data_IF_510502992188
#
_entry.id   IF_510502992188
#
_cell.length_a   1.000
_cell.length_b   1.000
_cell.length_c   1.000
_cell.angle_alpha   90.00
_cell.angle_beta   90.00
_cell.angle_gamma   90.00
#
_symmetry.space_group_name_H-M   'P 1'
#
loop_
_entity.id
_entity.type
_entity.pdbx_description
1 polymer ?
#
# COMPACT_ATOMS: atom_id res chain seq x y z
N UNK A 1 -1.91 -1.02 8.09
CA UNK A 1 -2.02 -1.72 8.26
C UNK A 1 -1.65 -2.50 10.10
N UNK A 2 -0.90 -2.27 10.47
CA UNK A 2 -0.63 -2.11 12.35
C UNK A 2 -1.76 -2.10 12.74
N UNK A 3 -2.30 -0.65 12.90
CA UNK A 3 -3.88 -0.25 13.21
C UNK A 3 -5.05 -0.51 13.08
N UNK A 4 -5.12 -1.62 11.53
CA UNK A 4 -6.36 -2.28 11.23
C UNK A 4 -6.25 -3.93 11.85
N UNK A 5 -5.07 -4.12 12.00
CA UNK A 5 -5.02 -5.25 12.87
C UNK A 5 -5.18 -4.91 14.38
N UNK A 6 -4.99 -4.00 15.58
CA UNK A 6 -5.16 -3.73 16.56
C UNK A 6 -6.84 -3.63 16.47
N UNK A 7 -7.14 -2.52 15.88
CA UNK A 7 -8.69 -2.79 15.14
C UNK A 7 -9.69 -3.84 15.35
N UNK A 8 -8.88 -4.88 14.86
CA UNK A 8 -9.67 -6.09 14.55
C UNK A 8 -9.72 -7.07 15.60
N UNK A 9 -8.61 -6.83 17.37
CA UNK A 9 -8.39 -7.41 17.75
C UNK A 9 -7.20 -8.50 18.18
N UNK A 10 -6.26 -8.49 17.14
CA UNK A 10 -4.71 -8.90 17.06
C UNK A 10 -3.79 -8.38 17.93
N UNK A 11 -3.49 -8.85 19.38
CA UNK A 11 -3.07 -8.51 20.05
C UNK A 11 -1.45 -8.86 20.44
N UNK A 12 -1.41 -9.94 19.80
CA UNK A 12 0.12 -10.21 19.77
C UNK A 12 0.89 -9.45 18.66
N UNK A 13 2.38 -9.60 19.36
CA UNK A 13 3.54 -9.02 18.93
C UNK A 13 3.27 -8.96 17.22
N UNK A 14 3.53 -8.42 16.45
CA UNK A 14 3.94 -7.67 14.63
C UNK A 14 5.12 -7.50 14.89
N UNK A 15 5.63 -8.52 13.58
CA UNK A 15 7.33 -8.70 13.42
C UNK A 15 7.25 -7.74 12.34
N UNK A 16 8.74 -7.06 12.31
CA UNK A 16 8.43 -5.51 11.05
C UNK A 16 10.47 -6.03 10.67
N UNK A 17 9.94 -5.84 8.98
CA UNK A 17 10.81 -6.00 7.98
C UNK A 17 12.08 -4.48 8.63
N UNK A 18 13.49 -4.64 8.77
CA UNK A 18 14.27 -3.23 8.97
C UNK A 18 13.61 -2.24 8.33
N UNK A 19 13.48 -2.28 7.33
CA UNK A 19 12.90 -0.96 6.18
C UNK A 19 11.68 -0.27 7.00
N UNK A 20 11.23 -1.19 7.83
CA UNK A 20 9.74 -0.76 8.53
C UNK A 20 10.26 0.14 9.53
N UNK A 21 11.15 0.37 10.16
CA UNK A 21 11.52 1.07 11.47
C UNK A 21 11.50 2.22 11.56
N UNK A 22 11.93 3.04 10.81
CA UNK A 22 11.69 4.40 10.95
C UNK A 22 10.61 5.13 11.21
N UNK A 23 9.45 4.62 9.58
CA UNK A 23 8.59 4.77 9.33
C UNK A 23 7.72 3.90 11.15
N UNK A 24 7.86 3.04 11.38
CA UNK A 24 7.16 2.84 12.93
C UNK A 24 7.44 3.76 14.09
N UNK A 25 8.62 4.13 14.10
CA UNK A 25 9.03 5.23 15.00
C UNK A 25 8.25 6.19 15.19
N UNK A 26 8.53 6.71 13.67
CA UNK A 26 7.60 8.31 14.00
C UNK A 26 6.28 8.21 14.22
N UNK A 27 6.00 7.06 13.33
CA UNK A 27 4.65 7.10 13.62
C UNK A 27 3.87 6.96 15.52
N UNK A 28 4.66 6.14 15.88
CA UNK A 28 4.94 6.09 17.38
C UNK A 28 5.13 7.29 18.25
N UNK A 29 6.37 8.04 17.85
CA UNK A 29 6.38 9.42 18.43
C UNK A 29 5.23 10.28 18.18
N UNK A 30 3.98 10.02 17.18
CA UNK A 30 3.19 10.67 17.38
C UNK A 30 2.14 10.41 17.81
N UNK A 31 1.91 9.48 18.92
CA UNK A 31 1.05 8.89 19.83
C UNK A 31 0.06 8.17 19.11
N UNK A 32 0.49 7.46 17.84
CA UNK A 32 -0.51 6.21 17.25
C UNK A 32 0.14 5.02 17.51
N UNK A 33 -0.67 4.57 18.38
CA UNK A 33 -0.74 3.50 19.23
C UNK A 33 -0.48 2.27 18.16
N UNK A 34 0.78 1.82 17.64
CA UNK A 34 0.50 0.30 17.15
C UNK A 34 0.77 -0.59 17.37
N UNK A 35 0.48 -1.16 18.60
CA UNK A 35 0.21 -2.30 19.47
C UNK A 35 1.73 -2.67 19.63
N UNK A 36 2.73 -3.78 20.54
CA UNK A 36 4.03 -4.52 20.31
C UNK A 36 4.49 -4.68 19.02
N UNK A 37 5.18 -4.10 18.56
CA UNK A 37 6.34 -4.93 17.50
C UNK A 37 7.72 -4.84 17.48
N UNK A 38 7.85 -5.85 17.25
CA UNK A 38 9.47 -6.35 17.59
C UNK A 38 9.91 -6.17 15.88
N UNK A 39 11.65 -6.49 15.94
CA UNK A 39 12.64 -6.42 14.56
C UNK A 39 12.12 -7.81 14.14
N UNK A 40 11.92 -8.33 13.07
CA UNK A 40 12.00 -9.80 12.63
C UNK A 40 13.50 -10.24 12.78
N UNK A 41 14.51 -9.42 12.63
CA UNK A 41 15.96 -9.78 12.78
C UNK A 41 16.53 -10.25 13.37
N UNK A 42 15.49 -9.97 15.16
CA UNK A 42 15.96 -10.85 16.16
C UNK A 42 15.08 -11.91 16.41
N UNK A 43 14.72 -12.07 15.91
CA UNK A 43 13.43 -13.63 16.32
C UNK A 43 13.66 -15.04 15.89
N UNK A 44 13.79 -16.11 16.31
CA UNK A 44 14.04 -17.31 15.97
C UNK A 44 12.47 -17.55 15.57
N UNK A 45 13.42 -18.55 14.56
CA UNK A 45 11.95 -19.41 14.09
C UNK A 45 10.68 -19.68 14.93
N UNK A 46 11.26 -20.38 16.15
CA UNK A 46 9.80 -20.85 16.95
C UNK A 46 8.72 -19.24 17.05
N UNK A 47 9.44 -18.54 17.28
CA UNK A 47 8.57 -17.09 17.39
C UNK A 47 8.40 -16.57 16.19
N UNK A 48 8.83 -16.69 14.99
CA UNK A 48 7.76 -16.75 13.78
C UNK A 48 6.89 -17.48 13.34
N UNK A 49 6.78 -18.48 13.35
CA UNK A 49 6.16 -19.68 13.38
C UNK A 49 4.63 -19.06 13.91
N UNK A 50 3.61 -18.69 12.83
CA UNK A 50 2.37 -18.92 12.70
C UNK A 50 2.15 -17.09 13.72
N UNK A 51 3.46 -16.10 13.56
CA UNK A 51 2.97 -14.63 13.76
C UNK A 51 3.16 -13.95 12.62
N UNK A 52 2.49 -12.66 12.74
CA UNK A 52 2.50 -11.97 11.26
C UNK A 52 3.57 -11.13 11.34
N UNK A 53 4.30 -11.02 10.49
CA UNK A 53 5.42 -10.27 9.75
C UNK A 53 5.05 -9.46 8.85
N UNK A 54 5.09 -7.85 8.88
CA UNK A 54 5.28 -7.02 7.91
C UNK A 54 6.86 -6.68 7.20
N UNK A 55 6.71 -6.46 5.82
CA UNK A 55 7.79 -6.30 4.92
C UNK A 55 7.13 -5.45 3.43
N UNK A 56 8.47 -5.02 2.94
CA UNK A 56 7.93 -4.33 1.64
C UNK A 56 7.94 -5.83 0.94
N UNK A 57 6.99 -5.15 -0.15
CA UNK A 57 6.89 -6.37 -1.31
C UNK A 57 7.96 -7.14 -1.73
N UNK A 58 8.93 -6.29 -2.03
CA UNK A 58 10.49 -7.23 -2.70
C UNK A 58 11.43 -7.80 -1.69
N UNK A 59 10.83 -7.76 -0.26
CA UNK A 59 11.38 -8.87 0.32
C UNK A 59 11.20 -10.38 0.46
N UNK A 60 9.81 -10.61 -0.06
CA UNK A 60 9.08 -11.70 -0.09
C UNK A 60 10.41 -12.66 -1.19
N UNK A 61 11.05 -12.00 -1.96
CA UNK A 61 11.78 -12.46 -3.40
C UNK A 61 13.36 -12.62 -2.51
N UNK A 62 13.73 -12.08 -1.12
CA UNK A 62 14.60 -12.17 -0.74
C UNK A 62 15.22 -13.17 -0.27
N UNK A 63 16.55 -13.94 0.17
CA UNK A 63 16.41 -14.33 1.10
C UNK A 63 16.38 -14.39 2.60
N UNK A 64 15.96 -12.88 2.69
CA UNK A 64 15.06 -12.79 4.75
C UNK A 64 14.11 -13.69 4.67
N UNK A 65 13.13 -13.83 3.11
CA UNK A 65 11.95 -14.46 3.22
C UNK A 65 12.13 -16.13 3.64
N UNK A 66 13.16 -16.54 3.49
CA UNK A 66 13.86 -18.11 3.93
C UNK A 66 13.89 -18.39 5.18
N UNK A 67 13.63 -17.22 6.36
CA UNK A 67 13.47 -17.98 7.70
C UNK A 67 12.66 -17.92 8.31
N UNK A 68 11.66 -17.75 7.62
CA UNK A 68 10.19 -18.13 8.05
C UNK A 68 9.45 -19.33 7.64
N UNK A 69 9.14 -20.39 8.44
CA UNK A 69 8.60 -21.72 8.63
C UNK A 69 6.94 -21.12 8.17
N UNK A 70 6.86 -22.01 6.77
CA UNK A 70 5.81 -22.05 6.12
C UNK A 70 5.30 -21.08 6.15
N UNK A 71 5.51 -19.96 5.60
CA UNK A 71 5.01 -18.92 5.52
C UNK A 71 3.39 -18.51 4.32
N UNK A 72 2.58 -17.93 5.04
CA UNK A 72 1.33 -17.26 3.98
C UNK A 72 1.52 -16.12 3.27
N UNK A 73 1.92 -16.06 2.13
CA UNK A 73 2.47 -14.75 1.71
C UNK A 73 1.09 -14.40 1.43
N UNK A 74 1.29 -13.01 1.87
CA UNK A 74 -0.30 -11.60 1.81
C UNK A 74 0.42 -10.84 1.45
N UNK A 75 -0.29 -10.21 0.66
CA UNK A 75 -0.19 -9.07 0.27
C UNK A 75 -1.59 -7.92 -0.18
N UNK A 76 -1.09 -6.64 0.60
CA UNK A 76 -2.21 -5.50 0.83
C UNK A 76 -1.65 -4.04 -0.01
N UNK A 77 -2.44 -4.54 -0.99
CA UNK A 77 -2.51 -3.42 -2.44
C UNK A 77 -3.85 -2.88 -2.42
N UNK A 78 -4.18 -1.82 -3.08
CA UNK A 78 -5.44 -1.48 -3.68
C UNK A 78 -5.94 -1.73 -4.55
N UNK A 79 -4.60 -2.63 -5.63
CA UNK A 79 -4.82 -3.44 -7.00
C UNK A 79 -5.31 -4.94 -6.68
N UNK A 80 -5.04 -5.51 -5.26
CA UNK A 80 -5.77 -6.76 -5.21
C UNK A 80 -7.02 -6.77 -5.36
N UNK A 81 -7.56 -5.89 -6.03
CA UNK A 81 -9.10 -5.81 -6.53
C UNK A 81 -8.95 -6.39 -7.96
N UNK A 82 -8.09 -6.32 -8.45
CA UNK A 82 -7.96 -7.24 -9.61
C UNK A 82 -7.29 -8.91 -9.59
N UNK A 83 -8.20 -9.37 -9.63
CA UNK A 83 -7.76 -10.96 -9.95
C UNK A 83 -6.66 -11.81 -10.14
N UNK A 84 -6.49 -10.95 -11.54
CA UNK A 84 -5.19 -11.40 -12.31
C UNK A 84 -4.17 -11.22 -11.60
N UNK A 85 -4.11 -9.77 -11.30
CA UNK A 85 -2.77 -9.79 -10.44
C UNK A 85 -2.15 -10.39 -9.24
N UNK A 86 -2.87 -10.39 -8.28
CA UNK A 86 -3.32 -11.17 -7.56
C UNK A 86 -2.23 -12.62 -7.28
N UNK A 87 -3.09 -13.37 -8.76
CA UNK A 87 -2.63 -14.56 -9.35
C UNK A 87 -0.83 -14.65 -9.97
N UNK A 88 -0.50 -13.60 -9.92
CA UNK A 88 0.95 -13.34 -10.85
C UNK A 88 1.59 -13.31 -10.18
N UNK A 89 1.91 -12.88 -8.58
CA UNK A 89 2.84 -12.57 -7.51
C UNK A 89 3.17 -13.30 -6.57
N UNK A 90 2.59 -14.67 -6.69
CA UNK A 90 2.87 -15.56 -5.77
C UNK A 90 1.49 -15.44 -4.48
N UNK A 91 0.77 -14.98 -4.48
CA UNK A 91 0.18 -13.76 -3.50
C UNK A 91 -1.00 -15.08 -2.98
N UNK A 92 -1.00 -15.54 -1.70
CA UNK A 92 -1.91 -16.46 -1.31
C UNK A 92 -3.33 -15.97 -0.57
N UNK A 93 -2.94 -15.19 -0.05
CA UNK A 93 -3.91 -14.11 0.43
C UNK A 93 -3.78 -12.71 -0.06
N UNK A 94 -4.82 -12.36 -0.75
CA UNK A 94 -4.47 -10.99 -1.51
C UNK A 94 -5.82 -10.04 -0.16
N UNK A 95 -5.14 -9.03 -0.28
CA UNK A 95 -5.97 -7.93 1.19
C UNK A 95 -6.04 -6.85 -0.33
N UNK A 96 -7.31 -5.86 -0.03
CA UNK A 96 -7.56 -4.64 -0.77
C UNK A 96 -7.89 -3.52 0.35
N UNK A 97 -6.54 -3.18 0.08
CA UNK A 97 -6.19 -1.96 1.32
C UNK A 97 -5.03 -1.02 0.32
N UNK A 98 -6.03 0.25 0.61
CA UNK A 98 -5.06 1.38 -0.06
C UNK A 98 -5.02 2.50 0.95
N UNK A 99 -4.00 3.39 1.04
CA UNK A 99 -4.16 4.61 1.73
C UNK A 99 -4.07 5.76 0.19
N UNK A 100 -4.53 5.39 -0.35
CA UNK A 100 -5.06 6.10 -2.06
C UNK A 100 -6.19 6.80 -2.01
N UNK A 101 -6.87 7.51 -2.23
CA UNK A 101 -8.02 7.94 -2.83
C UNK A 101 -8.80 7.08 -3.54
N UNK A 102 -10.24 6.66 -3.01
CA UNK A 102 -10.99 6.18 -4.22
C UNK A 102 -11.09 7.33 -5.28
N UNK A 103 -12.06 6.84 -5.99
CA UNK A 103 -12.58 7.57 -6.40
C UNK A 103 -13.63 8.77 -6.59
N UNK A 104 -14.64 8.31 -5.40
CA UNK A 104 -15.59 9.52 -4.73
C UNK A 104 -14.55 10.13 -3.88
N UNK A 105 -13.29 9.68 -2.71
CA UNK A 105 -12.39 10.59 -2.27
C UNK A 105 -11.92 11.60 -3.62
N UNK A 106 -11.69 11.30 -4.21
CA UNK A 106 -10.38 12.56 -5.60
C UNK A 106 -12.03 13.04 -5.90
N UNK A 107 -12.70 12.58 -6.37
CA UNK A 107 -13.87 13.58 -6.70
C UNK A 107 -14.58 14.71 -6.11
N UNK A 108 -14.68 13.91 -4.89
CA UNK A 108 -15.40 15.28 -3.97
C UNK A 108 -14.02 16.12 -3.77
N UNK A 109 -13.00 15.49 -3.20
CA UNK A 109 -11.59 16.46 -3.12
C UNK A 109 -11.72 17.63 -4.06
N UNK A 110 -11.72 17.72 -5.70
CA UNK A 110 -11.51 17.72 -6.23
C UNK A 110 -13.20 19.19 -6.59
N UNK A 111 -14.29 18.88 -5.97
CA UNK A 111 -15.02 19.37 -5.85
C UNK A 111 -14.98 20.69 -4.52
N UNK A 112 -14.39 20.46 -3.91
CA UNK A 112 -14.03 20.71 -2.48
C UNK A 112 -13.05 22.06 -2.38
N UNK A 113 -12.22 21.80 -3.51
CA UNK A 113 -11.00 22.56 -3.82
C UNK A 113 -11.30 24.10 -4.20
N UNK A 114 -12.87 23.44 -5.09
CA UNK A 114 -13.07 25.28 -6.19
C UNK A 114 -12.01 25.69 -6.99
N UNK A 115 -11.23 24.69 -7.73
CA UNK A 115 -10.61 24.73 -8.89
C UNK A 115 -10.80 24.95 -10.29
N UNK A 116 -10.72 26.06 -10.77
CA UNK A 116 -11.39 25.78 -12.11
C UNK A 116 -10.73 25.22 -12.98
N UNK A 117 -9.55 24.90 -13.02
CA UNK A 117 -8.46 24.19 -13.61
C UNK A 117 -7.91 23.01 -12.89
N UNK A 118 -7.90 21.59 -13.49
CA UNK A 118 -7.51 20.10 -13.15
C UNK A 118 -6.55 19.89 -13.67
N UNK A 119 -4.92 19.08 -13.11
CA UNK A 119 -4.62 18.64 -14.25
C UNK A 119 -4.13 17.01 -12.94
N UNK A 120 -4.14 16.57 -14.01
CA UNK A 120 -3.99 15.44 -13.40
C UNK A 120 -2.81 14.64 -14.04
N UNK A 121 -2.24 13.55 -12.89
CA UNK A 121 -1.03 12.98 -13.48
C UNK A 121 -1.04 11.65 -12.71
N UNK A 122 -0.42 10.87 -12.99
CA UNK A 122 -0.74 9.47 -13.09
C UNK A 122 -1.91 8.63 -13.05
N UNK A 123 -1.84 7.15 -13.32
CA UNK A 123 -2.73 6.57 -13.48
C UNK A 123 -3.70 6.73 -14.58
N UNK A 124 -4.71 6.04 -14.72
CA UNK A 124 -6.07 6.46 -15.80
C UNK A 124 -6.34 7.76 -15.84
N UNK A 125 -5.57 8.85 -16.08
CA UNK A 125 -5.74 10.32 -16.29
C UNK A 125 -6.99 10.34 -17.23
N UNK A 126 -7.09 10.03 -18.25
CA UNK A 126 -8.86 10.35 -18.99
C UNK A 126 -10.19 10.02 -18.21
N UNK A 127 -9.93 9.09 -16.73
CA UNK A 127 -11.72 8.97 -16.81
C UNK A 127 -11.37 10.23 -15.92
N UNK A 128 -10.35 10.78 -15.29
CA UNK A 128 -11.14 11.94 -14.30
C UNK A 128 -10.62 12.98 -14.90
N UNK A 129 -10.04 13.38 -16.15
CA UNK A 129 -10.23 14.81 -16.98
C UNK A 129 -11.85 14.81 -17.49
N UNK A 130 -12.38 13.41 -18.33
CA UNK A 130 -13.80 13.49 -18.59
C UNK A 130 -14.47 13.81 -17.59
N UNK A 131 -14.35 12.78 -16.19
CA UNK A 131 -15.90 13.75 -15.10
C UNK A 131 -15.45 14.87 -15.04
N UNK A 132 -13.96 15.60 -14.92
CA UNK A 132 -14.30 16.85 -14.54
C UNK A 132 -14.50 18.27 -15.46
N UNK A 133 -14.43 17.44 -17.24
CA UNK A 133 -14.99 18.30 -18.35
C UNK A 133 -16.55 18.31 -18.16
N UNK A 134 -16.98 17.42 -18.19
CA UNK A 134 -18.14 17.16 -18.04
C UNK A 134 -18.92 17.86 -16.90
N UNK A 135 -18.30 18.38 -15.71
CA UNK A 135 -18.86 19.57 -15.14
C UNK A 135 -18.29 20.99 -15.42
N UNK A 136 -17.89 20.86 -16.26
CA UNK A 136 -17.51 22.52 -16.42
C UNK A 136 -15.92 22.80 -16.25
N UNK A 137 -15.34 22.00 -15.88
CA UNK A 137 -13.89 22.43 -15.09
C UNK A 137 -13.01 22.27 -16.43
N UNK A 138 -11.90 23.09 -16.62
CA UNK A 138 -10.77 23.46 -17.56
C UNK A 138 -10.10 22.18 -16.69
N UNK A 139 -9.89 20.33 -18.02
CA UNK A 139 -8.75 19.57 -17.10
C UNK A 139 -7.88 19.17 -18.19
N UNK A 140 -7.29 18.18 -17.82
CA UNK A 140 -6.25 17.98 -18.55
C UNK A 140 -4.73 16.98 -18.00
N UNK A 141 -4.54 16.29 -19.02
CA UNK A 141 -2.95 15.44 -18.27
C UNK A 141 -1.86 16.32 -18.27
N UNK A 142 -0.82 16.09 -16.85
CA UNK A 142 -0.33 16.43 -17.31
C UNK A 142 0.84 15.66 -17.32
N UNK A 143 1.79 16.01 -18.23
CA UNK A 143 3.15 14.91 -18.71
C UNK A 143 4.12 15.48 -18.42
N UNK A 144 4.51 14.82 -17.23
CA UNK A 144 6.01 15.47 -16.71
C UNK A 144 6.77 15.27 -17.52
N UNK A 145 7.97 15.93 -18.40
CA UNK A 145 9.01 15.55 -18.55
C UNK A 145 10.03 14.86 -18.15
N UNK A 146 10.37 13.76 -18.70
CA UNK A 146 11.50 13.00 -17.66
C UNK A 146 10.98 11.58 -16.83
N UNK A 147 9.60 11.81 -16.33
CA UNK A 147 9.10 10.37 -16.06
C UNK A 147 8.34 9.80 -17.08
N UNK A 148 8.38 9.16 -18.09
CA UNK A 148 8.56 8.64 -19.17
C UNK A 148 8.56 6.99 -19.09
N UNK A 149 7.32 6.40 -18.91
CA UNK A 149 7.47 4.88 -19.49
C UNK A 149 8.49 3.85 -18.61
N UNK A 150 8.67 4.25 -17.31
CA UNK A 150 9.85 3.17 -16.79
C UNK A 150 8.62 1.87 -16.11
N UNK A 151 7.54 2.29 -16.29
CA UNK A 151 6.39 1.67 -15.02
C UNK A 151 5.47 0.93 -15.65
N UNK A 152 5.37 0.99 -16.90
CA UNK A 152 4.32 0.34 -17.30
C UNK A 152 4.86 -1.45 -18.16
N UNK A 153 5.82 -1.41 -18.10
CA UNK A 153 6.85 -2.81 -18.49
C UNK A 153 7.37 -4.05 -17.53
N UNK A 154 6.77 -3.57 -16.08
CA UNK A 154 6.77 -4.36 -14.97
C UNK A 154 5.23 -5.10 -14.73
N UNK A 155 5.07 -4.98 -15.51
CA UNK A 155 2.98 -5.78 -15.41
C UNK A 155 3.38 -7.57 -15.39
#
# INVERSE_FOLDING_TARGET
>A
MLALLRQAGYDRPVYLHGALDAFTRYYASRGIGLGEVRPARNAGKAELAGAITLCPPSALREIWARRFPDPVAVLALGWMRVRARARQGGVELPLVISDHADWNGLTATIAATGAGEIWVTHGQEDALVHWSTQRGLAARALRIEGYGEADDEAG
#
